data_IF_296165124904
#
_entry.id   IF_296165124904
#
_cell.length_a   1.000
_cell.length_b   1.000
_cell.length_c   1.000
_cell.angle_alpha   90.00
_cell.angle_beta   90.00
_cell.angle_gamma   90.00
#
_symmetry.space_group_name_H-M   'P 1'
#
loop_
_entity.id
_entity.type
_entity.pdbx_description
1 polymer ?
#
# COMPACT_ATOMS: atom_id res chain seq x y z
N UNK A 1 -28.55 -9.23 -55.05
CA UNK A 1 -28.88 -10.19 -55.23
C UNK A 1 -27.63 -11.48 -55.40
N UNK A 2 -27.68 -11.73 -54.45
CA UNK A 2 -27.90 -13.19 -53.16
C UNK A 2 -26.99 -14.42 -53.00
N UNK A 3 -27.12 -14.62 -51.99
CA UNK A 3 -26.93 -15.87 -51.24
C UNK A 3 -26.36 -15.26 -50.04
N UNK A 4 -27.01 -16.35 -48.74
CA UNK A 4 -27.69 -17.38 -48.65
C UNK A 4 -28.23 -17.22 -47.21
N UNK A 5 -28.80 -18.56 -46.74
CA UNK A 5 -28.41 -19.85 -46.13
C UNK A 5 -29.39 -20.77 -46.34
N UNK A 6 -28.81 -21.50 -46.73
CA UNK A 6 -28.72 -23.08 -45.93
C UNK A 6 -30.30 -24.04 -45.91
N UNK A 7 -30.37 -25.24 -46.33
CA UNK A 7 -31.15 -25.95 -46.50
C UNK A 7 -30.41 -27.45 -45.63
N UNK A 8 -31.89 -27.61 -44.27
CA UNK A 8 -31.53 -29.12 -44.03
C UNK A 8 -30.05 -29.77 -43.24
N UNK A 9 -30.67 -30.61 -41.80
CA UNK A 9 -31.50 -31.10 -40.68
C UNK A 9 -31.62 -32.57 -41.34
N UNK A 10 -30.68 -33.15 -40.60
CA UNK A 10 -30.51 -34.53 -39.83
C UNK A 10 -29.64 -34.46 -38.20
N UNK A 11 -31.16 -35.01 -37.42
CA UNK A 11 -32.39 -35.55 -36.95
C UNK A 11 -30.75 -36.98 -36.13
N UNK A 12 -31.05 -37.05 -35.10
CA UNK A 12 -29.95 -38.20 -34.29
C UNK A 12 -29.71 -37.79 -33.02
N UNK A 13 -29.68 -37.78 -31.72
CA UNK A 13 -31.04 -38.28 -31.18
C UNK A 13 -30.86 -38.39 -29.63
N UNK A 14 -32.15 -39.02 -28.91
CA UNK A 14 -31.94 -39.13 -27.63
C UNK A 14 -32.09 -38.56 -26.47
N UNK A 15 -33.64 -38.09 -25.83
CA UNK A 15 -34.00 -37.82 -24.68
C UNK A 15 -33.46 -38.66 -23.52
N UNK A 16 -32.91 -37.85 -22.38
CA UNK A 16 -33.89 -37.81 -21.00
C UNK A 16 -32.83 -38.04 -19.96
N UNK A 17 -33.39 -36.30 -19.49
CA UNK A 17 -34.03 -36.16 -17.85
C UNK A 17 -32.78 -36.47 -16.49
N UNK A 18 -32.47 -35.19 -16.47
CA UNK A 18 -32.29 -35.16 -14.59
C UNK A 18 -32.54 -33.74 -14.43
N UNK A 19 -33.53 -33.17 -13.69
CA UNK A 19 -33.68 -32.02 -13.07
C UNK A 19 -32.47 -31.81 -11.47
N UNK A 20 -32.68 -30.40 -10.75
CA UNK A 20 -31.28 -29.49 -10.49
C UNK A 20 -30.72 -30.29 -8.73
N UNK A 21 -30.02 -30.48 -8.37
CA UNK A 21 -29.43 -30.03 -7.47
C UNK A 21 -27.67 -29.52 -6.96
N UNK A 22 -28.21 -28.16 -6.54
CA UNK A 22 -27.58 -27.88 -5.32
C UNK A 22 -27.55 -28.66 -4.28
N UNK A 23 -26.61 -28.68 -3.47
CA UNK A 23 -26.01 -28.02 -2.48
C UNK A 23 -24.48 -28.25 -2.85
N UNK A 24 -23.32 -27.23 -1.61
CA UNK A 24 -23.44 -26.83 -0.35
C UNK A 24 -22.19 -26.02 -0.35
N UNK A 25 -22.46 -24.76 0.59
CA UNK A 25 -21.84 -23.88 1.47
C UNK A 25 -21.11 -23.93 2.65
N UNK A 26 -20.52 -25.51 2.48
CA UNK A 26 -19.90 -25.76 3.65
C UNK A 26 -18.28 -26.73 3.43
N UNK A 27 -17.14 -26.33 3.78
CA UNK A 27 -15.93 -26.51 3.67
C UNK A 27 -14.76 -25.66 3.57
N UNK A 28 -14.50 -24.20 4.00
CA UNK A 28 -13.58 -23.84 4.18
C UNK A 28 -12.93 -24.09 5.06
N UNK A 29 -11.60 -24.78 5.43
CA UNK A 29 -11.11 -24.82 6.80
C UNK A 29 -10.28 -23.61 7.89
N UNK A 30 -11.59 -23.34 8.81
CA UNK A 30 -11.40 -22.60 9.80
C UNK A 30 -9.92 -23.09 10.53
N UNK A 31 -8.81 -22.71 10.22
CA UNK A 31 -7.93 -22.95 11.09
C UNK A 31 -8.42 -22.04 12.62
N UNK A 32 -8.96 -23.06 12.98
CA UNK A 32 -9.00 -23.07 14.46
C UNK A 32 -7.36 -23.82 15.39
N UNK A 33 -6.90 -22.92 15.63
CA UNK A 33 -5.57 -22.64 16.42
C UNK A 33 -5.92 -22.93 18.01
N UNK A 34 -6.23 -24.55 18.26
CA UNK A 34 -6.57 -24.85 19.83
C UNK A 34 -5.19 -24.15 20.68
N UNK A 35 -4.91 -23.52 20.99
CA UNK A 35 -4.00 -23.15 22.28
C UNK A 35 -4.44 -24.50 23.30
N UNK A 36 -4.46 -25.62 23.58
CA UNK A 36 -4.17 -25.91 24.77
C UNK A 36 -3.32 -25.27 25.87
N UNK A 37 -3.93 -24.99 27.00
CA UNK A 37 -3.02 -24.76 27.91
C UNK A 37 -2.38 -25.78 28.47
N UNK A 38 -0.87 -26.02 29.35
CA UNK A 38 -0.15 -26.95 29.98
C UNK A 38 -0.70 -26.65 31.53
N UNK A 39 -1.70 -27.52 32.15
CA UNK A 39 -1.62 -27.91 33.17
C UNK A 39 -0.61 -28.28 33.68
N UNK A 40 0.14 -27.12 34.43
CA UNK A 40 1.24 -27.36 35.71
C UNK A 40 1.24 -26.49 36.89
N UNK A 41 0.66 -26.85 38.41
CA UNK A 41 0.62 -25.96 39.42
C UNK A 41 1.96 -25.96 39.87
N UNK A 42 2.51 -25.57 39.70
CA UNK A 42 3.93 -24.93 40.53
C UNK A 42 4.11 -23.20 41.04
N UNK A 43 4.02 -23.25 42.02
CA UNK A 43 3.50 -21.33 42.61
C UNK A 43 4.59 -20.70 42.15
N UNK A 44 4.40 -19.36 41.98
CA UNK A 44 4.72 -18.21 41.22
C UNK A 44 4.89 -17.46 42.32
N UNK A 45 6.26 -17.57 43.05
CA UNK A 45 6.63 -15.92 43.66
C UNK A 45 7.16 -15.04 43.27
N UNK A 46 6.05 -13.65 43.36
CA UNK A 46 5.59 -12.93 42.57
C UNK A 46 7.06 -12.08 41.93
N UNK A 47 6.54 -12.38 40.36
CA UNK A 47 7.84 -12.19 39.20
C UNK A 47 6.54 -10.59 38.88
N UNK A 48 6.68 -9.26 39.85
CA UNK A 48 6.95 -8.03 39.37
C UNK A 48 6.70 -7.86 37.78
N UNK A 49 5.89 -7.47 36.89
CA UNK A 49 5.65 -7.42 35.83
C UNK A 49 6.88 -6.40 35.33
N UNK A 50 7.95 -6.91 34.61
CA UNK A 50 8.99 -6.22 34.27
C UNK A 50 8.61 -4.72 33.20
N UNK A 51 8.44 -3.91 33.46
CA UNK A 51 8.43 -2.59 32.49
C UNK A 51 8.86 -2.96 31.37
N UNK A 52 8.33 -3.40 30.51
CA UNK A 52 8.96 -3.63 29.05
C UNK A 52 9.14 -2.70 28.96
N UNK A 53 10.35 -2.22 27.79
CA UNK A 53 10.36 -1.58 27.14
C UNK A 53 9.47 -0.96 26.20
N UNK A 54 9.29 0.52 26.92
CA UNK A 54 7.82 1.29 26.22
C UNK A 54 7.83 1.32 24.20
N UNK A 55 7.55 0.28 23.57
CA UNK A 55 7.35 -0.50 22.22
C UNK A 55 7.73 1.07 21.37
N UNK A 56 7.16 2.04 21.30
CA UNK A 56 7.10 3.04 20.50
C UNK A 56 8.70 3.47 19.71
N UNK A 57 9.56 3.81 20.56
CA UNK A 57 10.98 4.42 20.45
C UNK A 57 11.25 3.38 18.91
N UNK A 58 11.38 1.96 18.95
CA UNK A 58 11.73 1.21 17.37
C UNK A 58 10.49 1.68 16.36
N UNK A 59 9.36 1.88 16.55
CA UNK A 59 8.30 2.06 15.57
C UNK A 59 8.48 3.12 15.03
N UNK A 60 8.95 3.93 15.65
CA UNK A 60 9.25 5.48 15.05
C UNK A 60 10.34 6.03 14.32
N UNK A 61 11.37 5.21 15.18
CA UNK A 61 12.25 5.11 13.78
C UNK A 61 12.03 4.44 12.89
N UNK A 62 11.47 3.52 12.77
CA UNK A 62 11.05 2.78 11.85
C UNK A 62 10.19 3.30 10.30
N UNK A 63 9.48 3.89 11.17
CA UNK A 63 8.09 5.20 10.35
C UNK A 63 8.72 6.16 9.65
N UNK A 64 10.24 7.05 10.06
CA UNK A 64 11.03 7.83 9.82
C UNK A 64 12.14 7.57 8.53
N UNK A 65 12.51 6.60 9.11
CA UNK A 65 13.78 5.98 8.27
C UNK A 65 12.48 5.54 6.96
N UNK A 66 11.56 4.64 6.88
CA UNK A 66 10.75 4.39 5.64
C UNK A 66 10.37 6.10 4.59
N UNK A 67 10.28 6.96 5.46
CA UNK A 67 9.85 8.27 4.95
C UNK A 67 11.23 8.98 4.08
N UNK A 68 12.35 8.72 4.50
CA UNK A 68 13.21 9.00 4.29
C UNK A 68 13.85 7.80 3.00
N UNK A 69 13.59 6.95 3.43
CA UNK A 69 14.19 5.98 1.74
C UNK A 69 12.92 6.40 0.42
N UNK A 70 11.61 6.89 0.85
CA UNK A 70 10.56 7.49 -0.27
C UNK A 70 11.01 8.40 -0.54
N UNK A 71 11.86 9.33 -0.31
CA UNK A 71 12.42 10.33 -0.65
C UNK A 71 13.17 10.46 -1.16
N UNK A 72 14.32 9.58 -1.05
CA UNK A 72 15.37 9.44 -1.86
C UNK A 72 15.46 8.26 -2.87
N UNK A 73 14.99 7.37 -2.42
CA UNK A 73 14.55 6.07 -3.50
C UNK A 73 13.87 6.47 -4.30
N UNK A 74 12.50 6.09 -3.76
CA UNK A 74 10.93 5.46 -4.58
C UNK A 74 10.80 7.01 -5.61
N UNK A 75 11.44 8.52 -4.99
CA UNK A 75 10.99 9.90 -5.71
C UNK A 75 12.02 10.14 -5.85
N UNK A 76 13.45 10.23 -5.17
CA UNK A 76 14.74 10.63 -5.34
C UNK A 76 15.16 9.92 -7.07
N UNK A 77 14.66 8.76 -6.79
CA UNK A 77 15.95 7.85 -8.05
C UNK A 77 15.41 8.24 -8.90
N UNK A 78 13.93 8.05 -9.82
CA UNK A 78 13.61 9.02 -10.88
C UNK A 78 13.99 10.10 -11.27
N UNK A 79 13.68 11.13 -10.35
CA UNK A 79 14.25 12.46 -10.82
C UNK A 79 15.66 12.42 -11.12
N UNK A 80 16.67 11.25 -10.12
CA UNK A 80 18.06 11.67 -10.58
C UNK A 80 19.11 13.17 -10.75
N UNK A 81 19.80 13.02 -11.49
CA UNK A 81 20.09 14.47 -11.94
C UNK A 81 19.46 15.18 -12.65
N UNK A 82 19.53 16.93 -12.56
CA UNK A 82 19.04 17.72 -13.78
C UNK A 82 19.00 17.15 -15.13
N UNK A 83 20.28 17.02 -15.27
CA UNK A 83 20.89 16.79 -16.76
C UNK A 83 20.68 14.78 -17.41
N UNK A 84 20.61 14.28 -16.10
CA UNK A 84 20.62 12.76 -16.60
C UNK A 84 19.02 12.12 -15.22
N UNK A 85 18.25 12.81 -16.00
CA UNK A 85 16.94 11.79 -15.11
C UNK A 85 16.78 10.43 -15.34
N UNK A 86 16.53 9.71 -14.26
CA UNK A 86 16.65 8.15 -14.47
C UNK A 86 15.45 7.48 -14.36
N UNK A 87 14.11 7.77 -15.17
CA UNK A 87 12.97 7.36 -15.08
C UNK A 87 12.48 5.65 -14.79
N UNK A 88 13.99 4.98 -15.55
CA UNK A 88 13.71 3.63 -15.21
C UNK A 88 13.92 2.98 -13.75
N UNK A 89 14.29 3.97 -13.17
CA UNK A 89 14.45 3.49 -11.81
C UNK A 89 13.47 3.60 -10.49
N UNK A 90 11.98 4.59 -11.44
CA UNK A 90 11.09 4.09 -10.54
C UNK A 90 10.42 3.26 -10.31
N UNK A 91 10.00 2.90 -8.71
CA UNK A 91 9.96 1.77 -8.37
C UNK A 91 8.26 1.33 -9.33
N UNK A 92 7.68 0.06 -9.09
CA UNK A 92 6.57 -0.48 -9.61
C UNK A 92 5.91 0.51 -11.12
N UNK A 93 7.06 0.87 -11.78
CA UNK A 93 7.14 1.67 -13.19
C UNK A 93 5.91 0.97 -13.91
N UNK A 94 6.49 -0.19 -13.91
CA UNK A 94 5.48 -1.30 -15.09
C UNK A 94 4.29 -1.10 -14.86
N UNK A 95 3.98 -1.17 -13.40
CA UNK A 95 2.67 -1.26 -13.26
C UNK A 95 1.67 0.27 -13.01
N UNK A 96 2.42 0.78 -13.17
CA UNK A 96 2.02 2.51 -13.36
C UNK A 96 1.36 2.31 -11.20
N UNK A 97 2.45 2.09 -10.59
CA UNK A 97 1.76 2.01 -9.45
C UNK A 97 2.68 3.10 -8.66
N UNK A 98 4.07 4.05 -8.65
CA UNK A 98 5.36 4.55 -8.46
C UNK A 98 4.26 5.71 -7.14
N UNK A 99 3.56 6.27 -7.86
CA UNK A 99 3.07 7.53 -7.13
C UNK A 99 2.36 6.91 -5.83
N UNK A 100 1.29 5.64 -6.38
CA UNK A 100 0.15 5.34 -5.84
C UNK A 100 1.01 4.96 -4.35
N UNK A 101 2.02 4.23 -4.06
CA UNK A 101 3.23 3.70 -3.31
C UNK A 101 3.03 4.74 -2.23
N UNK A 102 3.86 5.72 -2.96
CA UNK A 102 4.22 6.96 -2.27
C UNK A 102 3.18 8.07 -1.26
N UNK A 103 2.25 7.69 -1.64
CA UNK A 103 1.03 8.47 -1.07
C UNK A 103 0.61 6.96 -0.08
N UNK A 104 0.32 6.19 -0.25
CA UNK A 104 -0.03 4.99 0.85
C UNK A 104 1.11 4.73 1.90
N UNK A 105 2.32 5.20 2.11
CA UNK A 105 3.63 5.35 2.47
C UNK A 105 3.15 6.59 3.49
N UNK A 106 3.22 7.55 2.96
CA UNK A 106 2.97 8.81 3.21
C UNK A 106 1.79 8.49 4.31
N UNK A 107 0.65 7.92 3.99
CA UNK A 107 -0.79 7.95 5.03
C UNK A 107 -0.57 6.64 6.36
N UNK A 108 0.37 5.52 5.64
CA UNK A 108 0.75 5.06 6.94
C UNK A 108 1.87 5.93 8.30
N UNK A 109 2.69 6.39 7.28
CA UNK A 109 3.51 7.26 8.11
C UNK A 109 2.26 7.95 9.70
N UNK A 110 1.37 8.64 8.68
CA UNK A 110 0.28 9.28 9.46
C UNK A 110 -0.09 8.82 10.81
N UNK A 111 -0.99 7.46 10.23
CA UNK A 111 -1.63 6.97 10.95
C UNK A 111 -0.48 6.49 11.99
N UNK A 112 0.60 5.83 11.37
CA UNK A 112 1.08 4.99 13.14
C UNK A 112 2.00 6.18 14.02
N UNK A 113 1.97 7.70 13.33
CA UNK A 113 2.50 8.28 13.73
C UNK A 113 1.06 8.75 14.90
N UNK A 114 0.29 8.90 14.60
CA UNK A 114 -1.26 9.19 15.34
C UNK A 114 -1.46 8.65 16.57
N UNK A 115 -1.05 7.11 16.00
CA UNK A 115 -1.47 5.94 16.78
C UNK A 115 -0.24 5.41 17.78
N UNK A 116 0.68 6.23 17.88
CA UNK A 116 1.96 6.39 18.85
C UNK A 116 1.61 7.55 20.04
N UNK A 117 0.93 8.38 19.10
CA UNK A 117 1.12 9.76 19.81
C UNK A 117 -0.25 10.01 20.77
N UNK A 118 -0.13 10.18 22.00
CA UNK A 118 -1.07 10.64 23.35
C UNK A 118 -1.87 11.72 23.08
N UNK A 119 -1.63 12.49 21.84
CA UNK A 119 -2.73 13.66 21.38
C UNK A 119 -2.45 13.79 20.06
N UNK A 120 -3.58 14.84 19.93
CA UNK A 120 -3.68 15.29 18.25
C UNK A 120 -2.84 15.96 17.13
N UNK A 121 -2.48 15.71 15.75
CA UNK A 121 -1.40 16.05 15.28
C UNK A 121 -1.79 16.89 13.67
N UNK A 122 -2.48 17.99 14.56
CA UNK A 122 -3.04 18.85 13.79
C UNK A 122 -1.96 19.40 12.25
N UNK A 123 -0.40 19.51 12.22
CA UNK A 123 0.53 19.93 11.67
C UNK A 123 0.69 18.83 10.81
N UNK A 124 1.32 17.42 11.14
CA UNK A 124 0.93 16.18 10.31
C UNK A 124 -0.03 15.85 9.58
N UNK A 125 -1.13 16.65 10.08
CA UNK A 125 -2.08 16.02 9.26
C UNK A 125 -2.24 17.10 7.74
N UNK A 126 -2.39 18.06 8.34
CA UNK A 126 -2.11 19.36 7.23
C UNK A 126 -0.83 19.14 5.79
N UNK A 127 0.26 18.30 6.82
CA UNK A 127 1.18 17.95 6.04
C UNK A 127 0.94 16.67 4.79
N UNK A 128 0.03 16.05 4.85
CA UNK A 128 -0.17 14.35 4.85
C UNK A 128 -0.98 15.50 3.64
N UNK A 129 -1.89 16.13 3.74
CA UNK A 129 -3.01 16.82 3.31
C UNK A 129 -2.21 17.39 1.87
N UNK A 130 -0.87 18.15 2.04
CA UNK A 130 -0.02 18.93 0.68
C UNK A 130 0.24 17.52 0.06
N UNK A 131 0.80 16.46 0.47
CA UNK A 131 1.06 15.45 -0.11
C UNK A 131 0.28 15.15 -1.23
N UNK A 132 -1.20 14.81 -0.61
CA UNK A 132 -2.29 14.15 -1.26
C UNK A 132 -2.36 15.30 -2.60
N UNK A 133 -2.42 16.52 -2.25
CA UNK A 133 -2.45 17.51 -3.06
C UNK A 133 -1.42 17.68 -4.24
N UNK A 134 0.14 17.49 -4.11
CA UNK A 134 1.07 17.75 -4.77
C UNK A 134 0.63 16.25 -5.55
N UNK A 135 0.16 15.02 -5.25
CA UNK A 135 0.17 13.96 -5.88
C UNK A 135 -1.09 14.18 -7.04
N UNK A 136 -2.87 14.82 -6.61
CA UNK A 136 -3.66 14.53 -7.40
C UNK A 136 -2.68 15.83 -8.25
N UNK A 137 -2.00 16.38 -8.54
CA UNK A 137 -1.22 17.11 -9.60
C UNK A 137 -0.74 16.32 -10.75
N UNK A 138 -0.60 15.31 -10.57
CA UNK A 138 0.44 14.47 -11.45
C UNK A 138 -0.72 13.66 -12.21
N UNK A 139 -0.36 13.84 -13.85
CA UNK A 139 -0.64 12.55 -14.73
C UNK A 139 -0.38 11.78 -14.85
N UNK A 140 0.80 11.56 -14.63
CA UNK A 140 1.92 10.20 -14.80
C UNK A 140 2.12 9.11 -13.39
N UNK A 141 1.20 8.03 -13.23
CA UNK A 141 1.44 7.23 -12.15
C UNK A 141 3.00 6.98 -11.79
N UNK A 142 3.55 6.70 -12.86
CA UNK A 142 4.92 6.01 -13.42
C UNK A 142 6.35 6.65 -12.57
N UNK A 143 6.09 7.66 -12.79
CA UNK A 143 7.18 8.67 -13.10
C UNK A 143 8.30 8.66 -14.41
N UNK A 144 7.62 8.24 -15.13
CA UNK A 144 8.07 7.93 -16.19
C UNK A 144 8.16 9.30 -17.08
N UNK A 145 7.80 10.52 -16.58
CA UNK A 145 7.61 11.84 -17.67
C UNK A 145 8.62 12.86 -16.85
N UNK A 146 9.63 12.39 -16.11
CA UNK A 146 10.38 13.00 -15.32
C UNK A 146 11.94 13.38 -16.20
N UNK A 147 11.80 13.27 -17.51
CA UNK A 147 12.36 14.04 -18.27
C UNK A 147 12.21 15.07 -19.04
N UNK A 148 10.97 15.29 -18.70
CA UNK A 148 10.18 16.59 -19.17
C UNK A 148 10.14 17.85 -17.66
N UNK A 149 11.00 19.04 -17.88
CA UNK A 149 11.01 19.65 -16.75
C UNK A 149 9.80 20.18 -15.74
N UNK A 150 8.65 20.06 -16.51
CA UNK A 150 7.22 20.87 -16.09
C UNK A 150 6.87 19.53 -15.13
N UNK A 151 6.79 18.22 -15.51
CA UNK A 151 6.45 16.49 -15.18
C UNK A 151 7.54 16.59 -13.79
N UNK A 152 8.73 16.86 -13.75
CA UNK A 152 9.74 17.09 -13.09
C UNK A 152 9.28 18.07 -11.99
N UNK A 153 9.75 19.31 -12.22
CA UNK A 153 8.89 20.38 -11.08
C UNK A 153 8.15 19.64 -10.17
N UNK A 154 6.81 19.00 -10.47
CA UNK A 154 5.72 18.05 -10.39
C UNK A 154 5.98 16.77 -9.16
N UNK A 155 7.37 16.46 -9.58
CA UNK A 155 7.82 15.28 -8.63
C UNK A 155 8.43 15.73 -7.84
N UNK A 156 9.36 16.90 -8.17
CA UNK A 156 10.33 17.59 -7.00
C UNK A 156 8.95 18.32 -6.25
N UNK A 157 8.25 19.00 -6.27
CA UNK A 157 7.16 19.20 -5.38
C UNK A 157 6.42 17.85 -4.44
N UNK A 158 6.15 17.06 -4.87
CA UNK A 158 5.96 15.65 -4.55
C UNK A 158 6.93 15.75 -3.29
N UNK A 159 8.42 15.51 -3.79
CA UNK A 159 9.33 15.33 -2.29
C UNK A 159 9.47 16.20 -1.39
N UNK A 160 9.44 17.47 -1.78
CA UNK A 160 9.51 18.51 -1.03
C UNK A 160 8.18 18.18 0.09
N UNK A 161 7.15 18.10 0.01
CA UNK A 161 5.76 17.44 0.22
C UNK A 161 5.87 16.34 1.75
N UNK A 162 6.34 15.39 1.23
CA UNK A 162 6.90 14.43 2.04
C UNK A 162 8.05 13.93 2.77
N UNK A 163 9.17 15.06 2.64
CA UNK A 163 9.84 15.81 3.76
C UNK A 163 9.75 16.77 4.62
N UNK A 164 8.62 17.62 4.20
CA UNK A 164 7.76 18.49 4.87
C UNK A 164 6.91 17.70 5.99
N UNK A 165 6.26 16.43 5.65
CA UNK A 165 5.48 15.00 6.31
C UNK A 165 7.01 14.91 7.18
N UNK A 166 7.59 14.36 6.78
CA UNK A 166 8.60 13.38 7.85
C UNK A 166 8.94 14.78 8.89
N UNK A 167 9.79 15.70 8.52
CA UNK A 167 9.97 17.06 9.37
C UNK A 167 8.30 17.21 10.32
N UNK A 168 7.60 17.41 10.18
CA UNK A 168 6.16 17.40 11.04
C UNK A 168 5.99 16.47 12.12
N UNK A 169 5.96 14.86 11.47
CA UNK A 169 6.18 13.65 12.47
C UNK A 169 7.37 13.91 13.42
N UNK A 170 8.67 14.55 13.02
CA UNK A 170 9.90 14.97 14.41
C UNK A 170 10.15 15.65 14.89
N UNK A 171 8.95 16.84 15.09
CA UNK A 171 8.79 17.58 15.80
C UNK A 171 8.17 17.92 16.80
#
# INVERSE_FOLDING_TARGET
MGQPPTRAAARGGLVRRGAPRGPDRSGLPVFSFLVSPPTGVGGVSGRDPRPGPKPCGRFYTKIVSSLEITTAQRIGGPIGRFELPSPARAEARRSGRSLRHVVLTAQAARDLAAALADHVLPRTDAALTRVRAAAARMDDQAFGEVTDPDARLRVEALQQAVVALDASIRA
#
